data_IF_314972336079
#
_entry.id   IF_314972336079
#
_cell.length_a   1.000
_cell.length_b   1.000
_cell.length_c   1.000
_cell.angle_alpha   90.00
_cell.angle_beta   90.00
_cell.angle_gamma   90.00
#
_symmetry.space_group_name_H-M   'P 1'
#
loop_
_entity.id
_entity.type
_entity.pdbx_description
1 polymer ?
#
# COMPACT_ATOMS: atom_id res chain seq x y z
N UNK A 1 14.13 18.91 15.02
CA UNK A 1 12.44 18.61 14.27
C UNK A 1 12.67 18.54 13.21
N UNK A 2 12.96 17.76 12.63
CA UNK A 2 12.75 17.62 11.09
C UNK A 2 11.43 17.29 10.27
N UNK A 3 10.78 18.61 9.72
CA UNK A 3 9.22 18.61 9.18
C UNK A 3 9.45 17.27 8.10
N UNK A 4 8.96 16.18 8.03
CA UNK A 4 8.83 15.34 6.94
C UNK A 4 7.89 15.93 5.91
N UNK A 5 8.28 15.89 4.42
CA UNK A 5 7.76 16.11 3.55
C UNK A 5 5.89 15.77 3.60
N UNK A 6 5.18 16.19 2.85
CA UNK A 6 3.79 15.58 3.10
C UNK A 6 3.65 14.11 2.90
N UNK A 7 3.47 12.85 3.53
CA UNK A 7 3.32 11.32 2.98
C UNK A 7 3.18 11.37 1.49
N UNK A 8 3.87 10.50 1.13
CA UNK A 8 3.20 9.78 -0.31
C UNK A 8 2.08 9.10 -0.06
N UNK A 9 1.33 9.53 -0.70
CA UNK A 9 -0.24 9.04 -0.22
C UNK A 9 -0.06 8.26 -2.08
N UNK A 10 -0.59 6.65 -1.03
CA UNK A 10 -0.47 5.31 -2.34
C UNK A 10 -1.66 4.44 -2.10
N UNK A 11 -3.02 4.56 -3.13
CA UNK A 11 -3.94 3.90 -3.07
C UNK A 11 -3.89 2.30 -3.94
N UNK A 12 -4.67 1.57 -3.08
CA UNK A 12 -4.14 0.15 -4.01
C UNK A 12 -5.06 -0.89 -3.48
N UNK A 13 -5.32 -2.13 -4.06
CA UNK A 13 -6.19 -3.27 -3.38
C UNK A 13 -5.90 -4.42 -3.59
N UNK A 14 -6.23 -5.64 -3.01
CA UNK A 14 -6.12 -6.76 -3.32
C UNK A 14 -7.30 -7.65 -3.76
N UNK A 15 -7.30 -8.66 -4.29
CA UNK A 15 -8.19 -9.86 -4.63
C UNK A 15 -7.96 -10.78 -3.42
N UNK A 16 -6.92 -10.74 -2.62
CA UNK A 16 -6.35 -11.75 -1.51
C UNK A 16 -7.47 -11.08 -0.17
N UNK A 17 -7.98 -12.32 0.44
CA UNK A 17 -8.24 -11.73 2.11
C UNK A 17 -7.56 -11.52 3.29
N UNK A 18 -7.88 -10.36 3.88
CA UNK A 18 -6.63 -9.57 4.78
C UNK A 18 -5.92 -10.28 5.79
N UNK A 19 -6.34 -11.81 5.76
CA UNK A 19 -5.64 -12.59 6.34
C UNK A 19 -3.97 -12.63 5.66
N UNK A 20 -4.26 -12.87 4.41
CA UNK A 20 -3.34 -13.25 3.39
C UNK A 20 -2.31 -12.24 2.80
N UNK A 21 -3.02 -11.11 2.79
CA UNK A 21 -2.14 -9.77 2.01
C UNK A 21 -1.59 -8.70 2.81
N UNK A 22 -2.25 -8.97 4.91
CA UNK A 22 -1.28 -8.12 5.50
C UNK A 22 -0.21 -9.00 6.18
N UNK A 23 -0.55 -10.35 6.35
CA UNK A 23 1.51 -10.47 6.42
C UNK A 23 2.16 -10.18 5.04
N UNK A 24 1.55 -10.40 3.73
CA UNK A 24 2.15 -9.87 2.36
C UNK A 24 3.23 -8.90 2.48
N UNK A 25 2.23 -7.82 2.90
CA UNK A 25 2.44 -6.24 2.83
C UNK A 25 3.33 -6.39 3.89
N UNK A 26 3.75 -6.93 5.09
CA UNK A 26 4.36 -6.28 6.05
C UNK A 26 5.99 -6.99 5.58
N UNK A 27 6.00 -8.47 4.64
CA UNK A 27 6.87 -8.67 4.22
C UNK A 27 7.90 -8.04 3.22
N UNK A 28 6.35 -7.50 2.36
CA UNK A 28 7.13 -6.65 1.28
C UNK A 28 7.48 -5.34 1.74
N UNK A 29 6.81 -4.74 2.49
CA UNK A 29 7.69 -3.24 3.87
C UNK A 29 9.12 -3.98 4.34
N UNK A 30 9.18 -4.73 5.01
CA UNK A 30 10.10 -5.33 5.97
C UNK A 30 11.25 -5.87 5.05
N UNK A 31 11.30 -6.40 3.58
CA UNK A 31 12.53 -6.63 2.88
C UNK A 31 12.52 -5.91 2.17
N UNK A 32 11.57 -4.50 1.60
CA UNK A 32 12.03 -3.32 1.38
C UNK A 32 13.34 -2.52 2.11
N UNK A 33 13.55 -3.08 3.40
CA UNK A 33 13.59 -1.57 4.62
C UNK A 33 13.34 -0.68 5.04
N UNK A 34 12.03 -0.90 4.71
CA UNK A 34 11.06 -0.06 5.76
C UNK A 34 10.42 -1.01 6.73
N UNK A 35 9.29 -0.10 7.74
CA UNK A 35 9.12 -0.17 8.80
C UNK A 35 7.21 0.05 9.00
N UNK A 36 6.62 -0.38 9.69
CA UNK A 36 5.12 -0.16 9.30
C UNK A 36 5.04 0.61 10.86
N UNK A 37 4.78 1.78 10.87
CA UNK A 37 4.80 2.91 12.45
C UNK A 37 3.44 2.16 12.33
N UNK A 38 2.16 2.09 11.57
CA UNK A 38 1.00 2.43 12.38
C UNK A 38 0.07 2.09 11.13
N UNK A 39 -1.19 0.66 11.65
CA UNK A 39 -2.45 -0.12 11.09
C UNK A 39 -3.48 0.87 11.56
N UNK A 40 -4.45 1.24 10.45
CA UNK A 40 -5.83 1.77 10.84
C UNK A 40 -7.13 0.97 10.46
N UNK A 41 -7.65 0.61 11.24
CA UNK A 41 -8.76 -0.27 10.18
C UNK A 41 -9.80 0.66 9.88
N UNK A 42 -10.01 1.06 8.55
CA UNK A 42 -11.10 1.88 7.99
C UNK A 42 -12.54 1.56 7.99
N UNK A 43 -12.57 0.57 7.67
CA UNK A 43 -13.78 -0.46 7.59
C UNK A 43 -13.40 -2.27 7.66
N UNK A 44 -14.33 -3.03 7.48
CA UNK A 44 -14.07 -4.43 7.33
C UNK A 44 -13.08 -4.82 6.13
N UNK A 45 -13.52 -4.13 4.72
CA UNK A 45 -13.00 -3.91 3.26
C UNK A 45 -11.75 -3.29 3.08
N UNK A 46 -11.00 -2.39 4.37
CA UNK A 46 -10.02 -1.51 3.80
C UNK A 46 -9.30 -1.15 4.88
N UNK A 47 -8.22 -1.15 4.63
CA UNK A 47 -7.33 -1.06 5.58
C UNK A 47 -5.89 0.37 4.93
N UNK A 48 -5.49 0.81 6.33
CA UNK A 48 -4.40 2.48 6.09
C UNK A 48 -3.63 1.23 6.86
N UNK A 49 -1.93 1.60 5.92
CA UNK A 49 -0.85 1.61 6.53
C UNK A 49 -0.05 2.79 6.56
N UNK A 50 0.54 3.33 7.51
CA UNK A 50 1.67 4.32 7.38
C UNK A 50 3.16 3.62 7.62
N UNK A 51 3.99 3.81 6.47
CA UNK A 51 5.14 3.20 6.07
C UNK A 51 6.59 4.14 6.47
N UNK A 52 7.54 3.87 6.82
CA UNK A 52 8.85 4.52 6.38
C UNK A 52 9.65 3.46 5.48
N UNK A 53 9.95 4.45 4.72
CA UNK A 53 11.14 3.83 4.36
C UNK A 53 12.33 4.72 3.68
N UNK A 54 13.23 4.58 3.79
CA UNK A 54 14.99 5.13 2.64
C UNK A 54 14.10 5.54 1.71
N UNK A 55 14.39 6.70 1.02
CA UNK A 55 14.21 6.99 -0.32
C UNK A 55 14.92 6.20 -1.17
N UNK A 56 15.91 5.75 -0.94
CA UNK A 56 16.77 4.57 -1.30
C UNK A 56 16.11 3.49 -2.04
N UNK A 57 15.31 2.75 -1.12
CA UNK A 57 14.31 1.75 -1.04
C UNK A 57 12.87 1.80 -1.88
N UNK A 58 12.93 3.02 -2.30
CA UNK A 58 11.10 3.46 -2.95
C UNK A 58 10.93 2.81 -3.69
N UNK A 59 12.45 1.95 -4.97
CA UNK A 59 11.70 1.30 -5.82
C UNK A 59 11.82 -0.33 -5.19
N UNK A 60 12.94 -0.86 -4.04
CA UNK A 60 12.13 -1.72 -3.59
C UNK A 60 10.96 -2.53 -3.29
N UNK A 61 10.78 -1.24 -2.40
CA UNK A 61 9.13 -1.48 -1.75
C UNK A 61 8.23 -1.29 -2.65
N UNK A 62 8.02 -0.72 -4.00
CA UNK A 62 7.52 -0.56 -5.11
C UNK A 62 6.93 -2.45 -5.90
N UNK A 63 8.37 -2.75 -6.00
CA UNK A 63 8.28 -4.25 -6.54
C UNK A 63 8.03 -4.83 -5.77
N UNK A 64 7.86 -4.86 -4.18
CA UNK A 64 7.54 -6.09 -3.49
C UNK A 64 6.18 -5.90 -3.02
N UNK A 65 5.45 -4.70 -2.98
CA UNK A 65 4.21 -4.56 -3.13
C UNK A 65 3.39 -5.16 -4.14
N UNK A 66 4.02 -5.37 -5.60
CA UNK A 66 2.90 -5.12 -6.71
C UNK A 66 3.55 -6.60 -6.83
N UNK A 67 5.13 -7.70 -6.34
CA UNK A 67 4.99 -9.00 -6.34
C UNK A 67 4.35 -9.82 -5.43
N UNK A 68 3.70 -8.51 -4.17
CA UNK A 68 3.29 -9.07 -3.50
C UNK A 68 1.68 -9.60 -3.70
N UNK A 69 1.14 -9.10 -4.59
CA UNK A 69 -0.05 -8.86 -5.04
C UNK A 69 -1.41 -7.89 -4.61
N UNK A 70 -0.65 -7.09 -4.65
CA UNK A 70 -0.90 -6.13 -4.45
C UNK A 70 -1.19 -4.67 -5.64
N UNK A 71 -2.09 -4.37 -5.78
CA UNK A 71 -2.53 -3.75 -7.16
C UNK A 71 -2.31 -2.68 -7.10
N UNK A 72 -1.91 -1.65 -7.56
CA UNK A 72 -1.75 -0.03 -7.31
C UNK A 72 -2.48 0.61 -8.44
N UNK A 73 -3.13 1.66 -7.82
CA UNK A 73 -4.14 2.70 -9.05
C UNK A 73 -2.67 3.16 -9.97
N UNK A 74 -2.95 3.68 -10.89
CA UNK A 74 -2.40 4.63 -11.85
C UNK A 74 -1.73 6.10 -11.29
N UNK A 75 -2.29 6.29 -10.54
CA UNK A 75 -1.97 7.64 -9.37
C UNK A 75 -1.00 7.07 -8.30
N UNK A 76 -1.11 5.61 -7.82
CA UNK A 76 0.13 5.56 -7.09
C UNK A 76 0.98 4.90 -7.75
N UNK A 77 1.09 4.47 -9.08
CA UNK A 77 2.42 4.21 -9.87
C UNK A 77 3.06 5.26 -10.28
N UNK A 78 2.24 6.23 -10.65
CA UNK A 78 3.02 7.69 -11.42
C UNK A 78 3.16 8.40 -10.04
N UNK A 79 3.10 8.27 -8.52
CA UNK A 79 3.76 8.94 -7.36
C UNK A 79 4.92 8.56 -6.99
N UNK A 80 4.94 6.77 -6.88
CA UNK A 80 6.02 6.32 -6.60
C UNK A 80 7.10 6.62 -7.85
N UNK A 81 6.88 6.48 -9.11
CA UNK A 81 8.08 6.71 -10.07
C UNK A 81 8.81 8.34 -9.87
N UNK A 82 7.84 9.25 -10.06
CA UNK A 82 7.86 10.87 -9.73
C UNK A 82 9.32 10.87 -8.60
N UNK A 83 8.90 10.02 -7.08
CA UNK A 83 9.71 9.92 -6.45
C UNK A 83 10.99 9.14 -6.37
N UNK A 84 10.96 8.21 -6.96
CA UNK A 84 12.06 7.47 -7.92
C UNK A 84 12.76 8.59 -8.35
N UNK A 85 12.55 9.25 -9.70
CA UNK A 85 13.15 9.56 -10.21
C UNK A 85 13.48 11.03 -9.85
N UNK A 86 12.67 11.64 -8.89
CA UNK A 86 13.54 12.90 -8.13
C UNK A 86 14.71 11.97 -6.83
N UNK A 87 14.99 11.07 -6.46
CA UNK A 87 15.81 10.77 -5.85
C UNK A 87 17.17 10.48 -6.45
N UNK A 88 16.52 10.30 -8.13
CA UNK A 88 17.98 10.03 -8.83
C UNK A 88 18.79 11.57 -9.56
N UNK A 89 17.48 12.52 -9.11
CA UNK A 89 18.08 13.80 -10.02
C UNK A 89 18.48 14.27 -8.32
N UNK A 90 18.18 14.22 -6.99
CA UNK A 90 18.72 14.73 -5.89
C UNK A 90 19.64 13.43 -5.02
N UNK A 91 20.91 13.29 -5.20
CA UNK A 91 21.49 12.27 -4.72
C UNK A 91 21.59 13.01 -2.80
N UNK A 92 21.26 13.85 -3.05
CA UNK A 92 21.15 14.13 -1.16
C UNK A 92 20.05 13.46 -0.39
N UNK A 93 18.41 13.36 -1.45
CA UNK A 93 17.87 12.61 -0.58
C UNK A 93 17.54 11.22 -0.20
N UNK A 94 18.39 10.51 -0.88
CA UNK A 94 18.93 9.40 -1.31
C UNK A 94 19.16 8.45 0.73
N UNK A 95 19.23 9.61 1.73
CA UNK A 95 19.33 9.04 2.98
C UNK A 95 18.35 9.94 3.89
N UNK A 96 17.15 10.52 3.09
CA UNK A 96 15.98 10.92 3.62
C UNK A 96 14.88 9.57 3.72
N UNK A 97 14.41 9.91 4.93
CA UNK A 97 13.20 9.15 5.57
C UNK A 97 11.89 9.70 4.40
N UNK A 98 11.28 8.79 3.83
CA UNK A 98 10.34 8.84 3.45
C UNK A 98 9.21 8.09 4.17
N UNK A 99 7.78 9.11 4.33
CA UNK A 99 6.54 8.73 5.08
C UNK A 99 5.54 8.09 3.94
N UNK A 100 4.90 6.80 4.08
CA UNK A 100 3.92 6.55 2.77
C UNK A 100 2.65 6.02 3.61
N UNK A 101 1.93 6.71 2.99
CA UNK A 101 0.45 6.12 3.83
C UNK A 101 -0.12 5.29 2.56
N UNK A 102 -0.29 4.38 2.86
CA UNK A 102 -0.87 3.26 1.76
C UNK A 102 -2.11 2.77 1.99
N UNK A 103 -3.33 3.15 1.59
CA UNK A 103 -4.77 2.62 1.77
C UNK A 103 -5.22 1.58 0.65
N UNK A 104 -5.17 0.07 1.52
CA UNK A 104 -5.63 -0.69 1.19
C UNK A 104 -6.86 -1.13 1.23
N UNK A 105 -7.46 -1.37 -0.26
CA UNK A 105 -8.89 -2.45 -0.40
C UNK A 105 -9.23 -3.71 -0.49
N UNK A 106 -9.81 -4.25 0.39
CA UNK A 106 -9.48 -6.13 -0.19
C UNK A 106 -11.16 -6.03 -0.95
N UNK A 107 -10.75 -6.55 -2.11
CA UNK A 107 -11.83 -6.63 -2.70
C UNK A 107 -12.21 -8.22 -3.23
N UNK A 108 -13.05 -8.49 -2.53
CA UNK A 108 -13.79 -9.90 -2.70
C UNK A 108 -14.62 -10.37 -3.71
N UNK A 109 -14.48 -11.12 -4.62
CA UNK A 109 -15.26 -11.80 -5.28
C UNK A 109 -16.82 -12.19 -5.01
N UNK A 110 -17.57 -11.21 -5.83
CA UNK A 110 -18.67 -11.66 -5.28
C UNK A 110 -19.14 -13.54 -5.59
N UNK A 111 -18.87 -14.04 -4.03
CA UNK A 111 -19.10 -15.65 -4.52
C UNK A 111 -20.52 -16.06 -3.96
N UNK A 112 -21.42 -16.85 -5.68
CA UNK A 112 -22.23 -16.94 -5.85
C UNK A 112 -23.18 -17.39 -4.78
N UNK A 113 -22.68 -17.84 -3.96
CA UNK A 113 -23.31 -18.20 -2.18
C UNK A 113 -23.44 -16.98 -1.72
N UNK A 114 -23.26 -15.78 -1.66
CA UNK A 114 -23.06 -14.82 -1.36
C UNK A 114 -24.74 -13.97 -1.71
N UNK A 115 -24.41 -14.26 -3.16
CA UNK A 115 -25.87 -13.70 -4.17
C UNK A 115 -27.10 -14.26 -3.50
N UNK A 116 -26.63 -15.88 -3.54
CA UNK A 116 -27.60 -16.88 -2.84
C UNK A 116 -28.29 -16.78 -2.16
N UNK A 117 -27.47 -16.23 -0.80
CA UNK A 117 -28.01 -15.67 0.92
C UNK A 117 -28.72 -13.82 0.51
N UNK A 118 -28.51 -13.46 -0.52
CA UNK A 118 -29.41 -12.56 -0.54
C UNK A 118 -30.77 -11.95 -0.10
N UNK A 119 -31.74 -12.44 1.05
CA UNK A 119 -33.22 -12.61 0.58
C UNK A 119 -33.36 -11.35 -0.11
N UNK A 120 -34.16 -11.89 -1.56
CA UNK A 120 -34.90 -11.03 -2.54
C UNK A 120 -35.58 -10.27 -1.68
N UNK A 121 -35.35 -8.71 -2.13
CA UNK A 121 -37.13 -7.92 -1.26
C UNK A 121 -38.13 -7.77 -2.10
N UNK A 122 -38.72 -9.30 -1.49
CA UNK A 122 -40.09 -9.25 -1.95
C UNK A 122 -41.01 -8.90 -0.75
N UNK A 123 -41.57 -7.81 -0.94
CA UNK A 123 -42.43 -6.90 -0.08
C UNK A 123 -43.16 -6.04 -1.20
#
# INVERSE_FOLDING_TARGET
>A
MSQSPNPLVLQAFTYDDRSVALPAVRSAVTSSGGWILGKKSVSGSALELQIEVQHRSMLNLYAALVGSGIELTRAAHLALCESCTCTQQMPQRRKEIATVQLALAFISELNLASLMQSPTAMA
#
